data_IF_234628899906
#
_entry.id   IF_234628899906
#
_cell.length_a   1.000
_cell.length_b   1.000
_cell.length_c   1.000
_cell.angle_alpha   90.00
_cell.angle_beta   90.00
_cell.angle_gamma   90.00
#
_symmetry.space_group_name_H-M   'P 1'
#
loop_
_entity.id
_entity.type
_entity.pdbx_description
1 polymer ?
#
# COMPACT_ATOMS: atom_id res chain seq x y z
N UNK A 1 -10.78 16.83 6.48
CA UNK A 1 -11.63 15.46 5.99
C UNK A 1 -11.09 14.35 5.77
N UNK A 2 -11.60 12.77 6.11
CA UNK A 2 -11.11 12.13 5.61
C UNK A 2 -11.16 11.26 4.16
N UNK A 3 -9.58 11.29 4.23
CA UNK A 3 -9.17 10.45 2.68
C UNK A 3 -10.28 9.42 2.45
N UNK A 4 -10.43 8.37 3.48
CA UNK A 4 -10.49 7.09 2.94
C UNK A 4 -11.55 7.37 4.60
N UNK A 5 -12.52 6.27 4.48
CA UNK A 5 -13.37 5.86 5.53
C UNK A 5 -14.34 4.48 5.38
N UNK A 6 -14.24 3.38 6.03
CA UNK A 6 -14.68 2.51 5.94
C UNK A 6 -15.54 2.43 7.23
N UNK A 7 -17.27 1.74 7.17
CA UNK A 7 -18.13 2.43 7.99
C UNK A 7 -18.51 0.68 7.71
N UNK A 8 -18.51 0.14 9.17
CA UNK A 8 -18.86 -1.23 9.69
C UNK A 8 -18.27 -2.45 8.74
N UNK A 9 -17.42 -2.14 8.11
CA UNK A 9 -16.91 -2.81 6.87
C UNK A 9 -16.55 -4.51 7.36
N UNK A 10 -17.37 -5.82 6.69
CA UNK A 10 -17.17 -7.36 6.89
C UNK A 10 -16.79 -7.65 5.91
N UNK A 11 -16.31 -8.94 6.14
CA UNK A 11 -15.74 -10.12 4.87
C UNK A 11 -15.99 -11.38 5.92
N UNK A 12 -16.60 -12.27 5.00
CA UNK A 12 -17.14 -13.62 5.62
C UNK A 12 -16.51 -14.77 4.48
N UNK A 13 -15.72 -15.68 5.13
CA UNK A 13 -15.75 -16.81 4.33
C UNK A 13 -16.35 -18.05 4.60
N UNK A 14 -17.46 -18.25 4.53
CA UNK A 14 -18.37 -19.60 4.89
C UNK A 14 -18.61 -18.97 6.57
N UNK A 15 -18.14 -20.07 7.86
CA UNK A 15 -18.47 -19.50 8.82
C UNK A 15 -16.83 -18.64 9.20
N UNK A 16 -16.00 -17.59 8.63
CA UNK A 16 -15.16 -17.56 9.09
C UNK A 16 -15.39 -15.94 8.90
N UNK A 17 -15.47 -15.04 9.93
CA UNK A 17 -15.58 -13.61 9.92
C UNK A 17 -13.88 -13.06 9.76
N UNK A 18 -13.39 -12.87 8.55
CA UNK A 18 -11.95 -12.30 8.59
C UNK A 18 -12.01 -10.85 8.48
N UNK A 19 -13.11 -10.23 8.43
CA UNK A 19 -12.93 -8.85 8.97
C UNK A 19 -14.96 -8.77 9.23
N UNK A 20 -14.77 -8.47 10.62
CA UNK A 20 -16.24 -8.03 11.00
C UNK A 20 -15.99 -6.45 11.63
N UNK A 21 -16.86 -5.78 11.01
CA UNK A 21 -17.64 -4.61 11.52
C UNK A 21 -16.37 -3.76 11.78
N UNK A 22 -15.49 -3.49 10.70
CA UNK A 22 -14.17 -2.75 11.01
C UNK A 22 -14.74 -1.24 10.80
N UNK A 23 -14.46 -0.41 11.74
CA UNK A 23 -14.61 1.10 11.22
C UNK A 23 -13.33 1.87 11.18
N UNK A 24 -12.85 2.07 9.87
CA UNK A 24 -11.28 2.91 10.03
C UNK A 24 -11.55 4.13 9.12
N UNK A 25 -10.59 5.42 9.53
CA UNK A 25 -10.84 6.43 9.05
C UNK A 25 -8.85 6.61 8.43
N UNK A 26 -8.91 7.29 7.52
CA UNK A 26 -7.36 7.64 7.64
C UNK A 26 -7.81 9.16 6.99
N UNK A 27 -7.09 10.24 7.52
CA UNK A 27 -6.86 11.59 7.09
C UNK A 27 -6.06 11.69 6.28
N UNK A 28 -6.53 13.37 5.29
CA UNK A 28 -5.48 13.43 4.22
C UNK A 28 -3.91 14.01 4.99
N UNK A 29 -2.63 13.83 4.31
CA UNK A 29 -1.58 13.88 4.72
C UNK A 29 -0.76 12.96 6.09
N UNK A 30 -1.51 12.02 6.24
CA UNK A 30 -1.11 11.50 7.59
C UNK A 30 -0.71 9.79 7.13
N UNK A 31 0.01 9.24 8.05
CA UNK A 31 0.53 8.10 7.73
C UNK A 31 -0.01 6.96 8.71
N UNK A 32 -0.87 5.98 8.17
CA UNK A 32 -1.62 5.07 8.99
C UNK A 32 -0.97 3.51 9.00
N UNK A 33 -1.00 3.13 10.26
CA UNK A 33 -0.23 2.03 10.43
C UNK A 33 -1.47 1.10 10.53
N UNK A 34 -1.57 -0.39 10.15
CA UNK A 34 -2.44 -0.88 10.03
C UNK A 34 -1.75 -2.27 10.16
N UNK A 35 -1.86 -2.75 12.09
CA UNK A 35 -0.70 -4.15 12.07
C UNK A 35 -1.64 -4.91 13.29
N UNK A 36 -0.71 -6.35 13.44
CA UNK A 36 -1.97 -7.18 14.14
C UNK A 36 -1.41 -8.16 13.98
N UNK A 37 -1.57 -9.24 14.71
CA UNK A 37 -1.06 -10.82 14.72
C UNK A 37 -1.56 -11.01 13.34
N UNK A 38 -0.71 -12.27 12.95
CA UNK A 38 -0.77 -13.01 11.49
C UNK A 38 -2.23 -13.41 12.07
N UNK A 39 -3.41 -13.43 10.41
CA UNK A 39 -4.54 -14.14 10.65
C UNK A 39 -5.42 -13.19 11.49
N UNK A 40 -5.07 -11.62 11.90
CA UNK A 40 -6.07 -10.55 12.11
C UNK A 40 -6.90 -9.99 11.06
N UNK A 41 -6.49 -10.22 9.80
CA UNK A 41 -7.31 -9.73 9.05
C UNK A 41 -7.08 -8.71 8.55
N UNK A 42 -5.48 -8.09 8.64
CA UNK A 42 -4.91 -6.81 7.57
C UNK A 42 -5.08 -7.52 6.24
N UNK A 43 -4.40 -8.25 5.60
CA UNK A 43 -4.50 -8.91 4.21
C UNK A 43 -5.94 -8.51 3.51
N UNK A 44 -6.66 -8.96 4.22
CA UNK A 44 -8.69 -9.05 3.81
C UNK A 44 -8.82 -7.61 3.54
N UNK A 45 -8.70 -6.79 4.75
CA UNK A 45 -9.39 -5.35 4.99
C UNK A 45 -8.37 -4.61 3.58
N UNK A 46 -7.44 -5.07 3.28
CA UNK A 46 -7.02 -4.85 2.38
C UNK A 46 -6.91 -4.65 0.87
N UNK A 47 -7.53 -5.95 0.94
CA UNK A 47 -7.99 -6.44 -0.15
C UNK A 47 -9.51 -6.03 -0.89
N UNK A 48 -10.26 -5.67 0.45
CA UNK A 48 -11.60 -4.57 0.62
C UNK A 48 -11.47 -3.65 0.13
N UNK A 49 -10.80 -3.11 0.26
CA UNK A 49 -10.54 -1.42 0.54
C UNK A 49 -9.83 -1.10 -1.04
N UNK A 50 -9.15 -2.50 -1.35
CA UNK A 50 -8.43 -1.56 -2.93
C UNK A 50 -9.20 -2.40 -4.07
N UNK A 51 -10.29 -3.21 -3.34
CA UNK A 51 -11.54 -3.67 -4.82
C UNK A 51 -10.97 -4.86 -5.40
N UNK A 52 -9.86 -5.82 -4.50
CA UNK A 52 -9.54 -7.22 -4.85
C UNK A 52 -10.38 -8.16 -4.35
N UNK A 53 -11.45 -7.51 -2.98
CA UNK A 53 -12.66 -8.58 -2.57
C UNK A 53 -13.34 -7.57 -2.25
N UNK A 54 -14.89 -8.36 -3.03
CA UNK A 54 -16.10 -7.29 -2.49
C UNK A 54 -16.10 -7.64 -1.10
N UNK A 55 -16.66 -6.50 -0.30
CA UNK A 55 -17.22 -6.70 1.39
C UNK A 55 -18.54 -7.61 1.56
N UNK A 56 -18.79 -8.18 2.76
CA UNK A 56 -20.12 -9.02 2.61
C UNK A 56 -21.20 -8.01 3.44
N UNK A 57 -20.65 -6.93 3.98
CA UNK A 57 -21.29 -5.57 4.46
C UNK A 57 -20.43 -4.58 4.93
N UNK A 58 -21.49 -3.41 5.24
CA UNK A 58 -20.55 -2.18 5.22
C UNK A 58 -20.31 -1.12 4.08
N UNK A 59 -19.77 -0.34 3.99
CA UNK A 59 -19.03 0.45 2.64
C UNK A 59 -17.60 1.28 2.73
N UNK A 60 -17.24 1.17 2.03
CA UNK A 60 -15.72 2.28 1.92
C UNK A 60 -16.12 3.23 1.13
N UNK A 61 -16.00 4.51 1.58
CA UNK A 61 -15.59 5.83 1.12
C UNK A 61 -14.11 6.74 0.88
N UNK A 62 -14.09 7.12 -0.26
CA UNK A 62 -12.84 7.21 -0.60
C UNK A 62 -12.84 8.65 -1.43
N UNK A 63 -12.43 10.08 -0.56
CA UNK A 63 -12.47 10.98 -1.26
C UNK A 63 -13.95 12.01 -1.29
N UNK A 64 -15.25 11.33 -0.43
CA UNK A 64 -16.47 11.31 -0.67
C UNK A 64 -17.21 10.37 -1.62
N UNK A 65 -16.15 9.86 -2.30
CA UNK A 65 -17.37 8.80 -3.03
C UNK A 65 -17.49 7.33 -2.77
N UNK A 66 -18.35 6.67 -2.93
CA UNK A 66 -18.73 5.37 -2.37
C UNK A 66 -17.69 4.72 -3.62
N UNK A 67 -16.92 3.78 -3.12
CA UNK A 67 -16.38 2.74 -3.79
C UNK A 67 -16.79 1.45 -3.46
N UNK A 68 -17.74 0.97 -2.61
CA UNK A 68 -18.06 -0.03 -2.11
C UNK A 68 -17.57 -1.64 -3.44
N UNK A 69 -17.14 -2.32 -3.41
CA UNK A 69 -17.20 -3.12 -4.30
C UNK A 69 -16.90 -2.77 -5.71
N UNK A 70 -16.19 -1.59 -6.07
CA UNK A 70 -15.87 -1.52 -7.35
C UNK A 70 -14.64 -2.25 -7.76
N UNK A 71 -14.58 -2.00 -8.70
CA UNK A 71 -13.07 -3.05 -9.16
C UNK A 71 -11.78 -2.28 -9.28
N UNK A 72 -10.78 -3.05 -9.45
CA UNK A 72 -9.42 -2.65 -8.49
C UNK A 72 -9.39 -1.48 -9.51
N UNK A 73 -9.37 -1.74 -10.74
CA UNK A 73 -9.33 -0.40 -12.34
C UNK A 73 -9.59 1.01 -11.56
N UNK A 74 -11.20 1.06 -11.23
CA UNK A 74 -11.91 1.81 -11.18
C UNK A 74 -11.87 2.56 -9.80
N UNK A 75 -11.25 1.96 -8.60
CA UNK A 75 -10.66 2.88 -7.42
C UNK A 75 -9.44 3.65 -7.93
N UNK A 76 -8.38 2.56 -8.69
CA UNK A 76 -6.87 3.08 -8.91
C UNK A 76 -7.34 4.78 -9.44
N UNK A 77 -8.04 4.30 -10.72
CA UNK A 77 -8.44 5.52 -11.09
C UNK A 77 -9.15 6.71 -10.32
N UNK A 78 -9.31 6.89 -9.10
CA UNK A 78 -9.59 7.60 -8.44
C UNK A 78 -8.22 8.05 -7.30
N UNK A 79 -7.28 7.70 -7.56
CA UNK A 79 -6.13 7.97 -6.86
C UNK A 79 -5.95 6.67 -5.90
N UNK A 80 -6.47 5.96 -5.46
CA UNK A 80 -6.38 4.47 -4.41
C UNK A 80 -5.40 3.89 -4.89
N UNK A 81 -4.15 3.73 -4.96
CA UNK A 81 -3.15 2.76 -5.18
C UNK A 81 -2.96 1.92 -4.48
N UNK A 82 -2.42 0.61 -4.86
CA UNK A 82 -1.75 -0.47 -3.60
C UNK A 82 -0.45 -0.97 -4.43
N UNK A 83 0.49 -1.19 -3.80
CA UNK A 83 1.53 -2.17 -3.86
C UNK A 83 1.41 -3.15 -3.70
N UNK A 84 1.87 -4.04 -4.42
CA UNK A 84 1.54 -5.64 -4.25
C UNK A 84 3.10 -6.01 -3.55
N UNK A 85 2.90 -7.54 -3.03
CA UNK A 85 4.16 -7.96 -2.52
C UNK A 85 5.05 -8.48 -3.32
N UNK A 86 6.00 -8.45 -3.45
CA UNK A 86 7.10 -8.90 -4.93
C UNK A 86 6.96 -9.17 -6.18
N UNK A 87 5.28 -10.13 -6.33
CA UNK A 87 5.09 -10.26 -7.78
C UNK A 87 5.05 -9.39 -8.57
N UNK A 88 4.98 -8.54 -8.32
CA UNK A 88 4.69 -7.54 -9.59
C UNK A 88 5.44 -7.20 -10.53
N UNK A 89 6.89 -7.16 -10.51
CA UNK A 89 7.95 -6.44 -10.97
C UNK A 89 8.33 -7.22 -12.08
N UNK A 90 8.01 -6.69 -13.81
CA UNK A 90 8.49 -7.47 -15.32
C UNK A 90 10.00 -7.62 -14.74
N UNK A 91 10.17 -9.03 -14.65
CA UNK A 91 11.88 -9.25 -14.42
C UNK A 91 12.50 -8.96 -15.57
N UNK A 92 12.15 -9.22 -16.91
CA UNK A 92 12.94 -8.87 -17.88
C UNK A 92 12.51 -7.85 -18.50
N UNK A 93 11.83 -6.96 -18.13
CA UNK A 93 12.01 -5.40 -18.15
C UNK A 93 13.08 -4.31 -17.22
N UNK A 94 13.24 -3.31 -18.07
CA UNK A 94 14.08 -2.27 -17.52
C UNK A 94 13.37 -1.48 -16.36
N UNK A 95 13.85 -1.26 -15.31
CA UNK A 95 13.13 -0.17 -13.94
C UNK A 95 12.08 1.03 -14.80
N UNK A 96 13.04 1.61 -15.58
CA UNK A 96 12.17 2.58 -16.53
C UNK A 96 10.77 1.93 -17.07
N UNK A 97 11.31 0.93 -17.60
CA UNK A 97 9.86 -0.09 -18.68
C UNK A 97 8.68 -0.68 -17.16
N UNK A 98 9.39 -0.94 -16.19
CA UNK A 98 8.52 -1.34 -15.25
C UNK A 98 7.56 -0.02 -14.84
N UNK A 99 8.20 1.47 -14.66
CA UNK A 99 7.39 2.28 -14.23
C UNK A 99 6.42 3.06 -14.90
N UNK A 100 6.92 2.47 -16.55
CA UNK A 100 6.20 3.19 -17.31
C UNK A 100 4.69 1.89 -17.78
N UNK A 101 4.78 0.76 -17.82
CA UNK A 101 3.63 0.34 -17.25
C UNK A 101 3.00 0.57 -15.95
N UNK A 102 3.53 1.13 -14.93
CA UNK A 102 2.61 1.43 -13.59
C UNK A 102 1.94 2.64 -14.03
N UNK A 103 2.57 3.13 -15.18
CA UNK A 103 1.63 4.44 -15.41
C UNK A 103 0.41 4.09 -16.68
N UNK A 104 1.12 3.06 -17.58
CA UNK A 104 0.06 2.87 -18.98
C UNK A 104 -1.74 2.49 -17.26
N UNK A 105 -1.94 1.85 -16.36
CA UNK A 105 -2.83 1.25 -16.06
C UNK A 105 -3.73 2.67 -15.75
N UNK A 106 -3.07 3.75 -15.78
CA UNK A 106 -3.35 4.77 -15.39
C UNK A 106 -4.05 5.52 -16.55
N UNK A 107 -3.23 5.45 -17.95
CA UNK A 107 -3.38 5.93 -19.36
C UNK A 107 -5.07 5.81 -19.86
N UNK A 108 -5.14 6.75 -20.67
CA UNK A 108 -6.32 6.66 -21.25
C UNK A 108 -6.47 6.42 -22.63
N UNK A 109 -5.29 6.10 -22.84
CA UNK A 109 -4.80 5.52 -24.24
C UNK A 109 -5.37 4.43 -24.47
N UNK A 110 -6.35 4.83 -25.67
CA UNK A 110 -6.98 4.07 -26.30
C UNK A 110 -6.07 2.95 -27.12
N UNK A 111 -6.74 1.64 -27.11
CA UNK A 111 -6.21 0.40 -27.76
C UNK A 111 -5.90 1.33 -29.03
N UNK A 112 -6.32 1.90 -30.21
CA UNK A 112 -5.95 3.00 -31.22
C UNK A 112 -4.58 3.51 -31.62
N UNK A 113 -4.29 4.01 -30.30
CA UNK A 113 -3.43 4.69 -30.07
C UNK A 113 -2.05 4.10 -29.65
N UNK A 114 -1.85 2.75 -29.11
CA UNK A 114 -0.81 1.67 -29.09
C UNK A 114 -0.45 1.34 -30.61
N UNK A 115 -1.96 0.89 -31.89
CA UNK A 115 -1.48 -0.01 -32.48
C UNK A 115 -0.95 0.86 -33.58
N UNK A 116 -0.80 2.51 -33.33
CA UNK A 116 -0.68 2.96 -34.74
C UNK A 116 0.83 4.12 -34.18
N UNK A 117 1.25 4.41 -32.85
CA UNK A 117 1.80 5.04 -32.32
C UNK A 117 3.74 3.70 -32.38
N UNK A 118 3.86 4.91 -33.46
CA UNK A 118 5.44 4.67 -33.71
C UNK A 118 7.00 4.45 -32.39
N UNK A 119 6.20 5.51 -31.71
CA UNK A 119 6.48 5.17 -29.92
C UNK A 119 5.73 5.02 -29.37
N UNK A 120 6.34 3.91 -28.59
CA UNK A 120 5.39 2.78 -27.44
C UNK A 120 5.09 3.74 -26.45
N UNK A 121 5.80 4.70 -25.85
CA UNK A 121 5.81 5.60 -24.74
C UNK A 121 5.45 7.20 -25.09
N UNK A 122 4.43 8.02 -24.60
CA UNK A 122 4.41 9.31 -24.77
C UNK A 122 5.45 9.98 -24.06
N UNK A 123 6.40 11.05 -24.49
CA UNK A 123 7.54 11.75 -23.62
C UNK A 123 7.07 12.04 -22.48
N UNK A 124 5.74 12.02 -22.16
CA UNK A 124 5.51 13.13 -21.15
C UNK A 124 5.37 11.99 -19.56
N UNK A 125 4.96 10.59 -20.42
CA UNK A 125 4.93 9.30 -19.86
C UNK A 125 6.70 8.84 -18.94
N UNK A 126 7.43 9.15 -20.41
CA UNK A 126 9.12 8.72 -19.88
C UNK A 126 9.56 10.20 -18.93
N UNK A 127 8.98 10.97 -18.98
CA UNK A 127 9.68 12.07 -17.84
C UNK A 127 8.66 11.95 -16.43
N UNK A 128 7.80 11.23 -16.61
CA UNK A 128 7.10 11.19 -15.32
C UNK A 128 7.49 9.85 -14.85
N UNK A 129 8.51 8.97 -15.35
CA UNK A 129 8.54 7.92 -14.73
C UNK A 129 10.29 8.09 -14.36
N UNK A 130 11.08 8.99 -14.91
CA UNK A 130 12.36 9.57 -14.28
C UNK A 130 12.07 10.13 -13.40
N UNK A 131 10.95 10.80 -13.33
CA UNK A 131 10.98 11.73 -12.24
C UNK A 131 10.74 10.46 -10.77
N UNK A 132 9.63 9.94 -11.01
CA UNK A 132 9.49 8.65 -9.87
C UNK A 132 10.73 7.67 -9.39
N UNK A 133 11.55 7.58 -10.55
CA UNK A 133 12.88 6.54 -9.86
C UNK A 133 13.65 7.82 -9.57
N UNK A 134 13.99 8.97 -9.91
CA UNK A 134 14.92 9.96 -9.53
C UNK A 134 14.31 10.33 -7.75
N UNK A 135 13.27 10.17 -7.68
CA UNK A 135 12.30 10.30 -6.34
C UNK A 135 12.58 9.39 -5.35
N UNK A 136 12.38 8.16 -6.01
CA UNK A 136 12.77 6.54 -5.05
C UNK A 136 14.25 6.38 -4.83
N UNK A 137 15.57 7.49 -5.70
CA UNK A 137 16.37 6.83 -5.66
C UNK A 137 17.07 6.02 -6.83
N UNK A 138 16.92 5.71 -7.47
CA UNK A 138 16.63 4.44 -8.64
C UNK A 138 17.25 5.36 -10.22
N UNK A 139 17.06 6.60 -9.85
CA UNK A 139 17.94 7.19 -11.42
C UNK A 139 18.62 6.86 -12.03
N UNK A 140 19.83 6.31 -11.42
CA UNK A 140 21.21 5.65 -11.41
C UNK A 140 20.87 3.87 -12.14
N UNK A 141 19.86 3.55 -12.13
CA UNK A 141 19.19 1.90 -12.29
C UNK A 141 18.43 2.21 -13.47
N UNK A 142 18.11 2.83 -13.74
CA UNK A 142 16.78 3.61 -14.69
C UNK A 142 16.85 2.42 -16.04
N UNK A 143 17.87 2.28 -16.67
CA UNK A 143 17.83 0.97 -17.58
C UNK A 143 18.83 -0.71 -17.09
N UNK A 144 18.40 -0.40 -15.94
CA UNK A 144 19.18 -1.94 -15.93
C UNK A 144 17.83 -2.74 -15.33
N UNK A 145 17.72 -3.96 -15.86
CA UNK A 145 17.27 -5.35 -15.75
C UNK A 145 15.95 -4.92 -14.09
N UNK A 146 14.81 -5.46 -13.92
CA UNK A 146 14.47 -5.43 -12.63
C UNK A 146 14.73 -6.82 -11.76
N UNK A 147 15.01 -7.48 -12.47
CA UNK A 147 15.72 -9.04 -11.90
C UNK A 147 17.23 -9.06 -11.44
N UNK A 148 18.19 -7.55 -11.98
CA UNK A 148 19.60 -7.45 -11.90
C UNK A 148 19.35 -6.33 -10.78
N UNK A 149 18.35 -6.09 -10.20
CA UNK A 149 18.50 -5.12 -8.59
C UNK A 149 18.44 -5.86 -7.74
N UNK A 150 19.52 -5.18 -6.86
CA UNK A 150 19.14 -5.99 -5.37
C UNK A 150 17.81 -5.82 -4.64
N UNK A 151 17.22 -6.58 -3.90
CA UNK A 151 15.93 -7.11 -3.89
C UNK A 151 15.35 -5.56 -3.01
N UNK A 152 16.32 -5.15 -2.26
CA UNK A 152 15.59 -3.65 -1.57
C UNK A 152 15.73 -2.70 -2.73
N UNK A 153 16.19 -2.55 -3.43
CA UNK A 153 15.90 -1.65 -5.03
C UNK A 153 14.71 -2.19 -5.85
N UNK A 154 14.26 -3.84 -5.63
CA UNK A 154 13.11 -4.19 -6.34
C UNK A 154 12.08 -3.84 -5.70
N UNK A 155 11.85 -3.70 -4.62
CA UNK A 155 10.58 -3.39 -3.45
C UNK A 155 10.46 -1.39 -3.40
N UNK A 156 11.53 -1.04 -3.94
CA UNK A 156 11.79 0.51 -4.06
C UNK A 156 10.88 0.55 -5.04
N UNK A 157 11.39 -0.34 -6.13
CA UNK A 157 11.00 -0.13 -7.90
C UNK A 157 9.24 -0.28 -7.66
N UNK A 158 9.03 -1.30 -7.03
CA UNK A 158 7.43 -1.51 -6.84
C UNK A 158 6.66 0.08 -5.57
N UNK A 159 7.42 0.26 -5.59
CA UNK A 159 6.76 2.14 -4.92
C UNK A 159 6.97 3.05 -6.08
N UNK A 160 8.19 2.73 -6.41
CA UNK A 160 8.07 3.89 -7.64
C UNK A 160 7.24 3.54 -8.72
N UNK A 161 6.84 2.55 -9.12
CA UNK A 161 5.79 2.07 -10.26
C UNK A 161 4.08 2.68 -9.63
N UNK A 162 3.70 2.65 -8.14
CA UNK A 162 2.82 3.18 -7.50
C UNK A 162 2.78 4.76 -7.67
N UNK A 163 3.67 5.40 -7.05
CA UNK A 163 4.22 6.89 -7.20
C UNK A 163 4.09 7.61 -8.81
N UNK A 164 4.24 6.91 -10.16
CA UNK A 164 4.28 7.45 -11.17
C UNK A 164 2.76 7.73 -11.43
N UNK A 165 1.97 7.08 -10.86
CA UNK A 165 0.21 6.84 -10.90
C UNK A 165 -0.19 8.61 -10.26
N UNK A 166 1.08 9.07 -9.36
CA UNK A 166 0.21 9.89 -8.60
C UNK A 166 -1.28 9.91 -7.16
N UNK A 167 0.02 8.70 -6.68
CA UNK A 167 -1.67 8.70 -6.03
C UNK A 167 -2.16 9.69 -4.78
N UNK A 168 -3.73 9.71 -4.72
CA UNK A 168 -3.68 10.33 -3.66
C UNK A 168 -3.57 9.28 -2.08
N UNK A 169 -3.95 8.29 -2.35
CA UNK A 169 -3.85 7.65 -1.17
C UNK A 169 -2.88 6.16 -1.82
N UNK A 170 -1.98 6.29 -1.28
CA UNK A 170 -0.83 4.65 -1.04
C UNK A 170 -1.40 3.53 0.10
N UNK A 171 -1.46 2.48 -0.65
CA UNK A 171 -1.86 1.45 0.22
C UNK A 171 -0.64 0.41 0.47
N UNK A 172 0.64 0.48 1.12
CA UNK A 172 1.41 -0.28 1.39
C UNK A 172 1.92 -1.39 1.77
N UNK A 173 1.93 -2.39 1.27
CA UNK A 173 1.67 -4.25 2.03
C UNK A 173 2.99 -4.67 2.18
N UNK A 174 3.39 -4.48 3.53
CA UNK A 174 4.92 -5.16 4.13
C UNK A 174 6.17 -4.35 3.12
N UNK A 175 6.46 -3.28 3.12
CA UNK A 175 6.97 -2.22 2.42
C UNK A 175 8.64 -2.93 2.94
N UNK A 176 8.88 -3.44 3.69
CA UNK A 176 10.15 -3.35 4.26
C UNK A 176 10.39 -4.68 4.62
N UNK A 177 9.59 -5.84 4.56
CA UNK A 177 9.75 -7.44 5.21
C UNK A 177 11.06 -7.65 4.19
N UNK A 178 11.86 -8.65 4.86
CA UNK A 178 13.10 -9.39 4.26
C UNK A 178 14.42 -8.11 4.07
N UNK A 179 14.11 -6.77 4.64
CA UNK A 179 14.84 -6.21 4.58
C UNK A 179 15.95 -5.96 6.07
N UNK A 180 17.21 -5.67 5.70
CA UNK A 180 18.02 -5.54 7.16
C UNK A 180 17.82 -4.54 7.74
N UNK A 181 17.64 -3.77 8.57
CA UNK A 181 17.86 -2.47 9.53
C UNK A 181 18.03 -1.33 8.75
N UNK A 182 19.53 -1.37 7.93
CA UNK A 182 19.47 -0.07 6.89
C UNK A 182 18.48 -0.10 5.57
N UNK A 183 18.30 -0.96 5.27
CA UNK A 183 17.33 -0.95 3.78
C UNK A 183 16.16 -0.80 4.34
N UNK A 184 15.47 -0.98 5.78
CA UNK A 184 14.31 -0.71 6.46
C UNK A 184 14.09 0.60 6.70
N UNK A 185 15.18 1.28 7.16
CA UNK A 185 15.27 2.85 7.58
C UNK A 185 15.42 3.59 6.04
N UNK A 186 16.14 3.32 5.22
CA UNK A 186 15.61 3.80 3.86
C UNK A 186 14.34 3.57 3.38
N UNK A 187 13.77 2.82 3.55
CA UNK A 187 12.39 2.69 2.92
C UNK A 187 11.34 3.20 3.54
N UNK A 188 11.67 3.39 5.38
CA UNK A 188 10.59 4.24 6.10
C UNK A 188 11.08 6.08 6.03
N UNK A 189 12.17 6.22 5.80
CA UNK A 189 12.28 7.55 5.30
C UNK A 189 11.93 8.13 3.70
N UNK A 190 11.94 7.18 2.92
CA UNK A 190 10.99 7.31 1.73
C UNK A 190 9.67 7.54 1.90
N UNK A 191 8.95 6.98 2.31
CA UNK A 191 7.52 6.62 2.74
C UNK A 191 7.26 7.90 3.68
N UNK A 192 7.79 8.19 4.25
CA UNK A 192 7.79 9.82 4.73
C UNK A 192 8.08 11.17 4.30
N UNK A 193 8.78 11.31 3.54
CA UNK A 193 8.91 11.81 2.32
C UNK A 193 7.92 11.56 1.26
N UNK A 194 7.80 10.72 0.72
CA UNK A 194 6.40 10.41 0.08
C UNK A 194 4.93 11.28 1.02
N UNK A 195 4.72 11.13 1.94
CA UNK A 195 3.94 11.67 2.55
C UNK A 195 3.80 13.13 2.42
N UNK A 196 5.09 13.42 2.69
CA UNK A 196 5.72 15.16 3.03
C UNK A 196 5.08 15.99 1.14
N UNK A 197 5.24 14.99 0.55
CA UNK A 197 4.77 15.26 -0.71
C UNK A 197 3.85 15.26 -1.26
N UNK A 198 2.74 15.29 0.23
CA UNK A 198 1.33 15.29 -0.18
C UNK A 198 0.56 13.84 -0.47
N UNK A 199 1.19 12.69 -0.50
CA UNK A 199 0.42 11.68 -0.46
C UNK A 199 0.01 11.02 0.61
N UNK A 200 -0.94 10.68 0.91
CA UNK A 200 -1.53 9.78 2.09
C UNK A 200 -1.28 8.40 2.12
N UNK A 201 -1.00 7.80 3.54
CA UNK A 201 -0.42 6.55 3.53
C UNK A 201 -1.04 5.47 4.62
N UNK A 202 -1.26 4.56 4.20
CA UNK A 202 -2.22 3.37 4.88
C UNK A 202 -1.26 1.97 4.75
N UNK A 203 -0.16 1.51 5.78
CA UNK A 203 0.59 0.50 5.39
C UNK A 203 0.32 -0.68 6.24
N UNK A 204 0.59 -1.61 6.18
CA UNK A 204 0.52 -2.71 6.75
C UNK A 204 2.29 -2.75 7.05
N UNK A 205 2.12 -3.40 8.11
CA UNK A 205 3.59 -4.05 8.53
C UNK A 205 3.35 -4.99 10.22
N UNK A 206 4.88 -5.89 10.53
CA UNK A 206 4.55 -6.67 11.23
C UNK A 206 5.75 -6.34 12.23
N UNK A 207 6.62 -5.45 11.59
CA UNK A 207 7.91 -4.83 12.29
C UNK A 207 7.72 -3.60 13.25
N UNK A 208 7.49 -3.85 14.40
CA UNK A 208 6.55 -2.88 15.34
C UNK A 208 7.59 -1.54 15.11
N UNK A 209 9.15 -1.71 15.16
CA UNK A 209 10.26 -0.57 15.23
C UNK A 209 9.93 0.40 14.01
N UNK A 210 9.97 -0.34 12.81
CA UNK A 210 9.50 0.77 11.76
C UNK A 210 8.11 1.05 11.86
N UNK A 211 7.39 0.49 11.92
CA UNK A 211 5.91 1.08 12.39
C UNK A 211 5.74 2.23 13.45
N UNK A 212 6.34 1.74 14.71
CA UNK A 212 6.46 3.06 15.41
C UNK A 212 7.17 4.27 15.16
N UNK A 213 8.24 4.01 14.47
CA UNK A 213 9.22 5.54 14.35
C UNK A 213 8.31 6.10 12.79
N UNK A 214 7.55 5.67 12.07
CA UNK A 214 6.78 6.04 10.94
C UNK A 214 5.54 6.91 11.14
N UNK A 215 4.79 5.99 11.28
CA UNK A 215 3.61 5.99 11.18
C UNK A 215 2.96 7.51 12.35
N UNK A 216 1.87 8.10 11.92
CA UNK A 216 1.59 8.96 12.69
C UNK A 216 0.76 8.77 13.88
N UNK A 217 -0.30 7.65 13.29
CA UNK A 217 -1.56 6.83 14.09
C UNK A 217 -1.02 5.08 13.77
N UNK A 218 -1.93 4.47 14.56
CA UNK A 218 -1.71 2.95 14.26
C UNK A 218 -3.06 2.19 14.93
N UNK A 219 -3.92 1.87 13.94
CA UNK A 219 -4.45 0.70 14.02
C UNK A 219 -4.60 -0.48 14.11
N UNK A 220 -4.55 -1.81 15.35
CA UNK A 220 -4.71 -2.54 15.69
C UNK A 220 -5.84 -3.28 15.27
N UNK A 221 -5.53 -4.47 14.18
CA UNK A 221 -6.92 -5.23 14.23
C UNK A 221 -6.03 -6.93 15.07
N UNK A 222 -7.36 -7.45 15.64
CA UNK A 222 -6.98 -8.78 16.11
C UNK A 222 -8.67 -9.53 16.10
N UNK A 223 -8.42 -10.90 15.45
CA UNK A 223 -9.44 -11.25 15.24
C UNK A 223 -10.64 -10.88 13.76
N UNK A 224 -10.25 -10.04 12.75
CA UNK A 224 -10.94 -9.04 12.21
C UNK A 224 -11.59 -8.08 12.36
N UNK A 225 -11.56 -8.00 14.01
CA UNK A 225 -11.76 -6.45 14.60
C UNK A 225 -11.10 -5.41 14.89
N UNK A 226 -11.23 -4.09 15.24
CA UNK A 226 -10.28 -3.09 15.52
C UNK A 226 -10.52 -3.45 17.21
N UNK A 227 -9.25 -3.60 17.66
CA UNK A 227 -8.50 -3.54 18.95
C UNK A 227 -8.42 -2.44 19.75
N UNK A 228 -7.61 -1.51 19.01
CA UNK A 228 -7.02 -0.31 19.60
C UNK A 228 -6.91 0.51 18.49
N UNK A 229 -6.93 1.90 18.67
CA UNK A 229 -6.15 2.88 17.87
C UNK A 229 -5.89 4.18 18.63
N UNK A 230 -4.83 4.91 17.99
CA UNK A 230 -4.23 5.49 18.79
C UNK A 230 -2.84 6.16 18.23
N UNK A 231 -1.79 7.30 18.55
CA UNK A 231 -0.78 7.56 18.62
C UNK A 231 0.52 6.35 18.71
N UNK A 232 1.75 5.45 17.89
CA UNK A 232 2.48 5.27 18.48
C UNK A 232 2.81 4.63 19.75
N UNK A 233 3.12 5.79 20.78
CA UNK A 233 3.27 5.70 22.16
C UNK A 233 2.17 5.14 22.84
N UNK A 234 0.37 5.50 22.85
CA UNK A 234 -0.55 5.11 23.13
C UNK A 234 -0.59 3.79 23.21
N UNK A 235 -0.13 2.55 21.36
CA UNK A 235 -0.75 1.67 21.31
C UNK A 235 0.69 0.83 21.80
N UNK A 236 1.80 1.44 22.12
CA UNK A 236 2.99 0.43 22.54
C UNK A 236 2.75 -0.26 23.66
N UNK A 237 1.77 1.00 24.82
CA UNK A 237 1.20 0.77 26.28
C UNK A 237 0.31 0.01 26.28
N UNK A 238 -0.59 -0.36 25.78
CA UNK A 238 -1.73 -1.11 25.39
C UNK A 238 -1.49 -2.46 25.99
N UNK A 239 -2.13 -2.44 27.10
CA UNK A 239 -2.52 -3.93 27.53
C UNK A 239 -3.04 -4.92 26.83
N UNK A 240 -4.07 -4.59 25.68
CA UNK A 240 -5.11 -5.20 25.18
C UNK A 240 -4.05 -5.93 24.17
N UNK A 241 -3.10 -4.69 23.65
CA UNK A 241 -2.49 -4.99 22.65
C UNK A 241 -1.37 -5.75 22.79
N UNK A 242 -0.79 -5.69 24.00
CA UNK A 242 0.77 -6.53 24.23
C UNK A 242 0.30 -7.99 24.46
N UNK A 243 -0.89 -7.77 24.98
CA UNK A 243 -1.94 -9.53 24.96
C UNK A 243 -1.78 -10.28 23.80
N UNK A 244 -2.50 -9.53 23.26
CA UNK A 244 -2.67 -9.98 21.57
C UNK A 244 -1.75 -10.61 20.58
N UNK A 245 -0.22 -9.98 21.17
CA UNK A 245 0.91 -10.18 20.48
C UNK A 245 1.60 -11.15 21.24
N UNK A 246 1.57 -11.48 22.79
CA UNK A 246 2.20 -12.70 23.21
C UNK A 246 1.26 -13.84 22.86
N UNK A 247 -0.27 -13.90 23.26
CA UNK A 247 -1.00 -14.90 23.11
C UNK A 247 -0.62 -15.53 21.41
N UNK A 248 -0.64 -14.73 20.76
CA UNK A 248 -0.40 -15.33 19.40
C UNK A 248 1.05 -16.19 19.17
N UNK A 249 2.18 -15.70 19.49
CA UNK A 249 3.22 -16.35 20.36
C UNK A 249 3.67 -18.01 20.96
N UNK A 250 2.29 -18.18 21.39
CA UNK A 250 2.16 -18.71 22.38
C UNK A 250 1.33 -20.40 21.75
N UNK A 251 0.72 -19.97 20.51
CA UNK A 251 -0.27 -21.01 19.95
C UNK A 251 0.71 -21.57 18.73
N UNK A 252 2.25 -20.86 18.38
CA UNK A 252 3.03 -21.83 17.46
C UNK A 252 4.53 -22.42 18.15
N UNK A 253 4.70 -22.91 19.44
CA UNK A 253 5.40 -23.43 20.23
C UNK A 253 5.10 -24.51 20.85
#
# INVERSE_FOLDING_TARGET
MPLLEAHNLSKHFGGLAAVNGLDLTVETGEIVGLIGPNGAGKTTCFNLLSGFLRPSSGSVIFAGEDITGRRPHQIVARGLVRTFQLATLFQELTALQNVLLGLHLHSRMGLRQVLFSRRIFPSDEVALSREALEFTGLAAHADQLARNLPHGYQRTLGIAMALAARPRLLLLDEPVTGMNLAESAQVMNLIKKIRDGGTTILLVEHNMKAVMGTCDRIVVLNFGRKLAEGTPAAVSTSADVIEAYLGAGAQHA
#
